data_IF_415123553963
#
_entry.id   IF_415123553963
#
_cell.length_a   1.000
_cell.length_b   1.000
_cell.length_c   1.000
_cell.angle_alpha   90.00
_cell.angle_beta   90.00
_cell.angle_gamma   90.00
#
_symmetry.space_group_name_H-M   'P 1'
#
loop_
_entity.id
_entity.type
_entity.pdbx_description
1 polymer ?
#
# COMPACT_ATOMS: atom_id res chain seq x y z
N UNK A 1 -18.92 -21.98 0.63
CA UNK A 1 -17.84 -22.63 -0.03
C UNK A 1 -17.16 -21.04 -0.86
N UNK A 2 -15.65 -21.24 -0.89
CA UNK A 2 -15.20 -19.74 -1.14
C UNK A 2 -15.01 -19.77 -2.45
N UNK A 3 -15.24 -18.74 -3.25
CA UNK A 3 -15.46 -18.57 -4.61
C UNK A 3 -14.07 -17.32 -5.06
N UNK A 4 -13.45 -17.58 -5.95
CA UNK A 4 -12.06 -16.71 -6.39
C UNK A 4 -12.67 -16.63 -7.99
N UNK A 5 -13.17 -15.74 -7.94
CA UNK A 5 -13.13 -14.64 -9.63
C UNK A 5 -11.75 -14.26 -10.31
N UNK A 6 -11.56 -14.94 -11.20
CA UNK A 6 -10.37 -14.33 -11.80
C UNK A 6 -10.68 -13.74 -13.46
N UNK A 7 -10.54 -12.31 -13.26
CA UNK A 7 -10.88 -11.52 -14.91
C UNK A 7 -9.67 -10.83 -14.96
N UNK A 8 -9.48 -9.92 -15.92
CA UNK A 8 -8.16 -9.19 -16.18
C UNK A 8 -8.47 -8.99 -17.71
N UNK A 9 -7.34 -8.02 -18.40
CA UNK A 9 -6.74 -7.62 -19.68
C UNK A 9 -6.40 -9.04 -20.38
N UNK A 10 -6.95 -9.40 -21.86
CA UNK A 10 -6.41 -10.69 -22.29
C UNK A 10 -5.06 -10.36 -22.51
N UNK A 11 -3.94 -11.73 -21.92
CA UNK A 11 -2.50 -11.60 -21.81
C UNK A 11 -1.88 -11.13 -20.83
N UNK A 12 -3.02 -10.15 -19.32
CA UNK A 12 -2.92 -10.61 -18.54
C UNK A 12 -2.44 -11.41 -17.29
N UNK A 13 -2.03 -12.73 -17.85
CA UNK A 13 -1.58 -13.73 -17.31
C UNK A 13 -3.08 -14.64 -16.70
N UNK A 14 -4.48 -15.00 -16.87
CA UNK A 14 -5.27 -15.35 -16.61
C UNK A 14 -4.87 -16.73 -16.37
N UNK A 15 -4.54 -17.46 -17.38
CA UNK A 15 -4.55 -18.98 -17.36
C UNK A 15 -3.20 -19.13 -16.75
N UNK A 16 -1.97 -18.47 -16.49
CA UNK A 16 -1.16 -18.42 -15.19
C UNK A 16 -1.89 -18.40 -13.58
N UNK A 17 -2.61 -17.65 -13.78
CA UNK A 17 -3.62 -17.47 -12.18
C UNK A 17 -4.15 -18.77 -11.63
N UNK A 18 -4.95 -19.10 -13.06
CA UNK A 18 -5.84 -20.36 -12.55
C UNK A 18 -4.78 -21.39 -12.67
N UNK A 19 -3.92 -21.79 -13.18
CA UNK A 19 -3.00 -23.02 -12.38
C UNK A 19 -2.66 -22.48 -11.29
N UNK A 20 -2.28 -21.63 -10.78
CA UNK A 20 -1.88 -21.42 -9.66
C UNK A 20 -2.29 -21.69 -8.69
N UNK A 21 -4.12 -21.92 -9.13
CA UNK A 21 -5.16 -21.86 -7.83
C UNK A 21 -5.47 -23.19 -7.89
N UNK A 22 -5.25 -23.87 -9.32
CA UNK A 22 -5.64 -25.47 -9.04
C UNK A 22 -4.34 -26.43 -8.35
N UNK A 23 -3.24 -25.60 -8.32
CA UNK A 23 -1.87 -26.15 -7.78
C UNK A 23 -2.06 -25.82 -6.12
N UNK A 24 -3.09 -25.10 -5.92
CA UNK A 24 -3.35 -24.87 -4.51
C UNK A 24 -4.22 -25.43 -3.62
N UNK A 25 -5.09 -26.08 -4.67
CA UNK A 25 -6.31 -27.24 -4.16
C UNK A 25 -7.59 -26.74 -4.41
N UNK A 26 -7.74 -25.68 -5.45
CA UNK A 26 -8.68 -25.03 -6.01
C UNK A 26 -9.33 -25.62 -7.19
N UNK A 27 -10.94 -25.87 -6.90
CA UNK A 27 -11.32 -26.67 -8.15
C UNK A 27 -11.41 -25.42 -9.61
N UNK A 28 -10.73 -25.51 -10.19
CA UNK A 28 -10.69 -24.39 -11.12
C UNK A 28 -11.69 -24.44 -12.56
N UNK A 29 -12.47 -23.51 -12.78
CA UNK A 29 -13.31 -23.71 -13.90
C UNK A 29 -12.96 -22.45 -14.71
N UNK A 30 -12.49 -22.43 -16.07
CA UNK A 30 -12.32 -21.58 -17.60
C UNK A 30 -13.58 -21.42 -18.19
N UNK A 31 -13.43 -20.23 -18.83
CA UNK A 31 -14.22 -19.68 -19.92
C UNK A 31 -15.93 -20.05 -19.51
N UNK A 32 -16.31 -19.91 -18.47
CA UNK A 32 -17.84 -19.96 -18.26
C UNK A 32 -18.53 -18.78 -18.11
N UNK A 33 -19.56 -18.66 -19.08
CA UNK A 33 -20.98 -17.77 -19.56
C UNK A 33 -21.36 -17.08 -18.01
N UNK A 34 -21.41 -15.69 -17.75
CA UNK A 34 -21.55 -15.22 -16.70
C UNK A 34 -23.40 -15.59 -16.25
N UNK A 35 -24.00 -16.11 -16.70
CA UNK A 35 -25.51 -16.33 -16.33
C UNK A 35 -25.65 -17.39 -15.95
N UNK A 36 -24.46 -18.51 -16.53
CA UNK A 36 -24.48 -19.61 -16.08
C UNK A 36 -23.54 -19.72 -14.54
N UNK A 37 -23.07 -18.94 -14.13
CA UNK A 37 -22.44 -18.59 -12.69
C UNK A 37 -22.88 -19.71 -11.28
N UNK A 38 -24.21 -18.99 -11.54
CA UNK A 38 -25.45 -19.30 -10.26
C UNK A 38 -25.30 -20.85 -10.12
N UNK A 39 -25.75 -21.49 -11.13
CA UNK A 39 -26.19 -22.47 -11.38
C UNK A 39 -24.69 -23.27 -11.27
N UNK A 40 -23.91 -23.55 -11.84
CA UNK A 40 -22.07 -23.88 -11.74
C UNK A 40 -21.89 -24.05 -10.15
N UNK A 41 -22.42 -22.47 -9.28
CA UNK A 41 -22.18 -22.51 -7.96
C UNK A 41 -22.82 -23.28 -7.05
N UNK A 42 -24.34 -23.60 -7.23
CA UNK A 42 -25.07 -24.22 -6.62
C UNK A 42 -24.76 -25.96 -6.38
N UNK A 43 -24.14 -26.53 -7.60
CA UNK A 43 -24.11 -27.44 -8.39
C UNK A 43 -22.06 -28.00 -7.48
N UNK A 44 -21.74 -27.37 -7.57
CA UNK A 44 -20.35 -27.15 -6.88
C UNK A 44 -20.21 -27.05 -5.63
N UNK A 45 -21.27 -26.50 -5.09
CA UNK A 45 -21.20 -26.24 -3.10
C UNK A 45 -21.17 -27.61 -2.47
N UNK A 46 -21.78 -28.58 -3.14
CA UNK A 46 -22.19 -29.64 -2.77
C UNK A 46 -21.34 -30.42 -2.76
N UNK A 47 -19.67 -30.53 -2.92
CA UNK A 47 -18.54 -31.26 -3.26
C UNK A 47 -17.22 -30.28 -3.07
N UNK A 48 -17.40 -29.13 -3.32
CA UNK A 48 -16.40 -28.76 -3.27
C UNK A 48 -16.51 -26.77 -2.27
N UNK A 49 -15.19 -26.86 -1.38
CA UNK A 49 -15.31 -26.27 -0.14
C UNK A 49 -14.20 -24.15 -0.88
N UNK A 50 -13.59 -24.67 -2.35
CA UNK A 50 -13.01 -23.81 -2.56
C UNK A 50 -12.77 -24.21 -4.23
N UNK A 51 -13.68 -22.87 -4.77
CA UNK A 51 -13.69 -22.81 -6.56
C UNK A 51 -12.91 -22.05 -6.93
N UNK A 52 -12.29 -21.84 -7.69
CA UNK A 52 -11.65 -20.75 -8.99
C UNK A 52 -12.43 -20.78 -10.41
N UNK A 53 -13.33 -19.13 -10.92
CA UNK A 53 -13.36 -19.43 -11.83
C UNK A 53 -13.05 -17.90 -13.10
N UNK A 54 -12.73 -18.59 -14.08
CA UNK A 54 -11.97 -17.73 -14.84
C UNK A 54 -13.23 -16.88 -15.95
N UNK A 55 -13.31 -15.93 -15.74
CA UNK A 55 -14.45 -15.03 -16.42
C UNK A 55 -13.71 -14.10 -17.22
N UNK A 56 -13.90 -14.77 -18.64
CA UNK A 56 -13.28 -14.40 -20.31
C UNK A 56 -14.36 -12.80 -20.37
N UNK A 57 -14.30 -12.04 -21.27
CA UNK A 57 -14.55 -11.11 -22.28
C UNK A 57 -15.61 -11.24 -22.92
N UNK A 58 -15.56 -12.66 -23.61
CA UNK A 58 -16.23 -12.97 -24.64
C UNK A 58 -17.96 -13.35 -23.95
N UNK A 59 -17.51 -13.85 -22.33
CA UNK A 59 -18.58 -13.82 -21.52
C UNK A 59 -19.29 -12.77 -20.54
N UNK A 60 -18.90 -11.58 -20.73
CA UNK A 60 -19.51 -10.46 -19.68
C UNK A 60 -20.84 -9.46 -20.67
N UNK A 61 -22.19 -9.72 -20.68
CA UNK A 61 -22.97 -9.37 -21.00
C UNK A 61 -22.64 -8.05 -20.82
N UNK A 62 -22.82 -7.04 -22.22
CA UNK A 62 -22.76 -5.52 -21.99
C UNK A 62 -23.48 -4.77 -21.11
N UNK A 63 -24.80 -5.26 -20.31
CA UNK A 63 -24.87 -5.01 -19.28
C UNK A 63 -24.02 -4.82 -18.04
N UNK A 64 -23.46 -4.40 -17.43
CA UNK A 64 -23.16 -3.77 -15.98
C UNK A 64 -24.08 -4.31 -14.86
N UNK A 65 -25.52 -3.99 -15.22
CA UNK A 65 -25.86 -4.40 -14.33
C UNK A 65 -26.62 -5.92 -14.09
N UNK A 66 -26.41 -6.83 -15.16
CA UNK A 66 -26.17 -8.31 -14.88
C UNK A 66 -25.13 -8.69 -14.22
N UNK A 67 -23.92 -8.26 -14.02
CA UNK A 67 -22.79 -8.56 -13.40
C UNK A 67 -23.46 -8.45 -11.89
N UNK A 68 -23.70 -7.18 -11.42
CA UNK A 68 -24.02 -6.61 -10.62
C UNK A 68 -24.69 -7.84 -9.57
N UNK A 69 -25.91 -7.90 -10.18
CA UNK A 69 -27.04 -8.44 -9.86
C UNK A 69 -26.43 -10.32 -9.49
N UNK A 70 -26.01 -10.70 -10.55
CA UNK A 70 -25.44 -12.26 -10.33
C UNK A 70 -24.15 -12.19 -9.17
N UNK A 71 -23.00 -11.27 -9.06
CA UNK A 71 -22.12 -11.21 -8.51
C UNK A 71 -23.38 -10.68 -6.67
N UNK A 72 -24.33 -10.05 -6.34
CA UNK A 72 -24.90 -9.55 -4.81
C UNK A 72 -25.96 -11.24 -5.04
N UNK A 73 -26.29 -11.81 -5.62
CA UNK A 73 -26.88 -13.12 -5.04
C UNK A 73 -25.94 -14.04 -4.88
N UNK A 74 -25.01 -14.44 -5.61
CA UNK A 74 -23.75 -15.69 -5.28
C UNK A 74 -23.14 -14.98 -3.75
N UNK A 75 -22.88 -13.79 -3.27
CA UNK A 75 -22.65 -13.08 -2.05
C UNK A 75 -23.56 -13.73 -1.14
N UNK A 76 -24.37 -13.64 -0.89
CA UNK A 76 -25.21 -14.12 -0.32
C UNK A 76 -25.19 -15.67 0.68
N UNK A 77 -24.58 -16.01 -0.12
CA UNK A 77 -24.30 -17.30 0.29
C UNK A 77 -22.91 -17.93 0.12
N UNK A 78 -22.37 -17.12 -0.42
CA UNK A 78 -20.66 -18.00 -1.03
C UNK A 78 -20.06 -16.32 -0.66
N UNK A 79 -18.60 -16.87 0.31
CA UNK A 79 -17.57 -15.65 -0.09
C UNK A 79 -16.96 -15.87 -1.39
N UNK A 80 -17.22 -14.87 -2.13
CA UNK A 80 -16.18 -14.43 -3.25
C UNK A 80 -15.49 -13.30 -2.77
N UNK A 81 -14.51 -13.38 -3.86
CA UNK A 81 -12.83 -12.43 -3.89
C UNK A 81 -13.04 -12.54 -5.28
N UNK A 82 -12.79 -11.69 -5.98
CA UNK A 82 -12.29 -10.93 -7.11
C UNK A 82 -11.13 -10.87 -7.52
N UNK A 83 -9.88 -10.92 -8.62
CA UNK A 83 -8.93 -10.80 -8.74
C UNK A 83 -9.01 -10.71 -9.97
N UNK A 84 -8.84 -9.09 -10.45
CA UNK A 84 -8.68 -8.57 -11.49
C UNK A 84 -6.80 -8.66 -11.99
N UNK A 85 -6.61 -9.09 -12.93
CA UNK A 85 -5.56 -9.05 -13.84
C UNK A 85 -5.58 -8.02 -14.28
N UNK A 86 -3.86 -7.11 -15.05
CA UNK A 86 -3.67 -6.29 -14.93
C UNK A 86 -2.52 -6.04 -15.74
N UNK A 87 -2.01 -5.28 -16.64
CA UNK A 87 -1.03 -4.52 -17.82
C UNK A 87 -0.89 -3.92 -18.45
N UNK A 88 0.44 -3.08 -18.54
CA UNK A 88 0.44 -2.12 -19.35
C UNK A 88 0.24 -2.20 -21.06
N UNK A 89 -0.15 -1.54 -21.97
CA UNK A 89 -0.75 -1.51 -23.26
C UNK A 89 0.68 -2.22 -23.86
N UNK A 90 1.90 -1.60 -23.86
CA UNK A 90 3.03 -2.27 -24.25
C UNK A 90 3.52 -3.88 -24.14
N UNK A 91 3.23 -4.14 -22.83
CA UNK A 91 3.23 -5.60 -22.76
C UNK A 91 2.51 -6.55 -22.87
N UNK A 92 1.32 -5.95 -22.96
CA UNK A 92 0.18 -6.84 -23.68
C UNK A 92 -0.02 -7.09 -25.36
N UNK A 93 0.70 -5.76 -25.99
CA UNK A 93 0.75 -5.78 -27.24
C UNK A 93 1.94 -6.73 -27.65
N UNK A 94 3.20 -6.59 -26.80
CA UNK A 94 4.33 -7.66 -26.78
C UNK A 94 4.06 -9.32 -26.49
N UNK A 95 3.13 -9.63 -25.19
CA UNK A 95 2.88 -11.01 -25.16
C UNK A 95 2.06 -11.42 -26.38
N UNK A 96 0.79 -10.77 -26.85
CA UNK A 96 0.37 -10.92 -28.09
C UNK A 96 1.26 -11.41 -29.14
N UNK A 97 2.11 -10.64 -30.00
CA UNK A 97 2.78 -10.84 -30.57
C UNK A 97 3.90 -12.28 -30.55
N UNK A 98 4.00 -12.66 -28.78
CA UNK A 98 5.03 -13.45 -28.60
C UNK A 98 4.13 -14.78 -28.86
N UNK A 99 2.54 -14.46 -28.15
CA UNK A 99 2.09 -15.99 -27.96
C UNK A 99 1.37 -16.39 -29.28
N UNK A 100 1.18 -15.33 -30.08
CA UNK A 100 0.94 -15.63 -31.70
C UNK A 100 -1.07 -15.84 -31.46
N UNK A 101 -1.76 -15.67 -30.50
CA UNK A 101 -2.89 -16.19 -29.85
C UNK A 101 -3.68 -14.85 -30.76
N UNK A 102 -4.81 -15.25 -30.69
CA UNK A 102 -6.04 -13.92 -31.54
C UNK A 102 -6.45 -13.06 -30.39
N UNK A 103 -6.55 -11.81 -30.36
CA UNK A 103 -7.22 -11.35 -29.25
C UNK A 103 -8.41 -11.68 -29.25
N UNK A 104 -9.47 -11.95 -27.94
CA UNK A 104 -10.93 -12.02 -28.52
C UNK A 104 -11.80 -11.26 -29.15
N UNK A 105 -11.51 -9.69 -29.05
CA UNK A 105 -12.20 -8.62 -30.11
C UNK A 105 -11.86 -8.56 -31.02
N UNK A 106 -10.69 -8.83 -31.78
CA UNK A 106 -10.33 -8.82 -33.10
C UNK A 106 -11.13 -9.76 -34.38
N UNK A 107 -12.14 -10.43 -33.36
CA UNK A 107 -13.11 -11.35 -34.11
C UNK A 107 -14.41 -9.88 -34.66
N UNK A 108 -13.89 -8.78 -34.56
CA UNK A 108 -15.03 -7.77 -34.75
C UNK A 108 -14.06 -6.54 -36.18
N UNK A 109 -13.21 -7.06 -36.92
CA UNK A 109 -12.58 -6.50 -37.41
C UNK A 109 -11.17 -5.47 -36.66
N UNK A 110 -11.06 -5.55 -36.01
CA UNK A 110 -10.55 -4.59 -34.97
C UNK A 110 -8.55 -4.79 -35.05
N UNK A 111 -8.33 -3.24 -35.22
CA UNK A 111 -6.89 -3.87 -34.87
C UNK A 111 -6.20 -4.10 -33.57
N UNK A 112 -4.97 -4.86 -33.49
CA UNK A 112 -5.02 -5.29 -32.07
C UNK A 112 -4.92 -4.20 -31.14
N UNK A 113 -3.73 -3.22 -30.92
CA UNK A 113 -4.48 -1.67 -30.92
C UNK A 113 -5.64 -1.53 -30.04
N UNK A 114 -6.32 -1.38 -31.45
CA UNK A 114 -7.84 -0.52 -31.11
C UNK A 114 -8.75 -1.86 -30.09
N UNK A 115 -8.13 -3.09 -30.33
CA UNK A 115 -9.19 -4.28 -29.14
C UNK A 115 -8.16 -4.39 -27.79
N UNK A 116 -7.04 -3.88 -27.49
CA UNK A 116 -6.93 -3.52 -26.35
C UNK A 116 -7.36 -2.31 -25.62
N UNK A 117 -7.85 -1.38 -26.37
CA UNK A 117 -8.47 -0.25 -25.89
C UNK A 117 -9.73 -0.08 -25.83
N UNK A 118 -10.46 -1.00 -26.31
CA UNK A 118 -12.17 -1.16 -26.17
C UNK A 118 -12.21 -2.49 -25.47
N UNK A 119 -11.51 -3.47 -24.95
CA UNK A 119 -11.37 -4.21 -24.26
C UNK A 119 -11.67 -3.75 -22.67
N UNK A 120 -10.61 -2.58 -22.45
CA UNK A 120 -10.99 -2.10 -21.08
C UNK A 120 -12.64 -1.66 -20.71
N UNK A 121 -13.44 -0.92 -21.66
CA UNK A 121 -14.72 -0.55 -21.35
C UNK A 121 -15.43 -2.10 -21.16
N UNK A 122 -15.58 -3.18 -21.71
CA UNK A 122 -16.09 -4.17 -21.35
C UNK A 122 -15.97 -4.88 -19.59
N UNK A 123 -14.60 -4.53 -19.43
CA UNK A 123 -14.02 -4.61 -17.82
C UNK A 123 -14.10 -3.72 -16.97
N UNK A 124 -14.57 -2.72 -17.48
CA UNK A 124 -14.78 -1.95 -16.18
C UNK A 124 -15.85 -1.93 -15.13
N UNK A 125 -16.73 -3.08 -15.21
CA UNK A 125 -17.47 -3.23 -14.81
C UNK A 125 -16.73 -4.65 -13.34
N UNK A 126 -16.02 -5.15 -13.70
CA UNK A 126 -15.00 -6.31 -13.23
C UNK A 126 -14.63 -5.55 -12.40
N UNK A 127 -13.49 -4.66 -12.75
CA UNK A 127 -12.46 -3.44 -12.05
C UNK A 127 -13.58 -3.03 -10.97
N UNK A 128 -14.18 -2.64 -10.85
CA UNK A 128 -15.06 -1.46 -10.00
C UNK A 128 -15.36 -2.59 -8.78
N UNK A 129 -15.99 -3.84 -8.94
CA UNK A 129 -16.09 -5.05 -8.39
C UNK A 129 -14.89 -5.92 -7.12
N UNK A 130 -14.00 -5.68 -8.30
CA UNK A 130 -12.43 -6.33 -7.66
C UNK A 130 -12.01 -5.73 -6.49
N UNK A 131 -11.50 -7.04 -5.84
CA UNK A 131 -11.02 -6.90 -4.26
C UNK A 131 -9.38 -6.86 -4.68
N UNK A 132 -9.15 -7.78 -5.57
CA UNK A 132 -7.93 -6.89 -5.57
C UNK A 132 -7.22 -6.71 -7.32
N UNK A 133 -6.51 -6.18 -7.49
CA UNK A 133 -5.81 -5.14 -8.94
C UNK A 133 -4.89 -5.90 -8.50
N UNK A 134 -4.17 -6.45 -10.02
CA UNK A 134 -2.32 -7.14 -9.81
C UNK A 134 -1.87 -6.49 -11.16
N UNK A 135 -1.24 -5.95 -10.92
CA UNK A 135 -0.11 -5.38 -12.19
C UNK A 135 0.37 -6.27 -12.60
N UNK A 136 0.62 -6.91 -13.57
CA UNK A 136 1.29 -8.35 -14.14
C UNK A 136 2.55 -7.25 -14.83
N UNK A 137 2.17 -6.59 -15.38
CA UNK A 137 3.10 -5.52 -16.00
C UNK A 137 5.32 -6.36 -16.09
N UNK A 138 5.65 -6.23 -14.77
CA UNK A 138 6.94 -6.59 -14.84
C UNK A 138 7.28 -7.41 -14.37
N UNK A 139 5.52 -8.87 -14.08
CA UNK A 139 6.05 -10.13 -13.41
C UNK A 139 6.23 -11.09 -14.94
N UNK A 140 6.92 -12.03 -14.00
CA UNK A 140 7.21 -12.67 -14.55
C UNK A 140 5.97 -14.05 -14.67
N UNK A 141 5.90 -15.09 -14.96
CA UNK A 141 4.99 -15.88 -14.87
C UNK A 141 4.79 -16.58 -13.50
N UNK A 142 5.90 -17.31 -13.40
CA UNK A 142 6.74 -17.75 -12.03
C UNK A 142 6.38 -16.49 -10.73
N UNK A 143 6.93 -15.25 -11.23
CA UNK A 143 6.68 -14.61 -10.22
C UNK A 143 4.72 -14.19 -9.43
N UNK A 144 4.06 -14.42 -11.09
CA UNK A 144 2.77 -14.24 -10.48
C UNK A 144 1.96 -15.09 -9.88
N UNK A 145 2.37 -16.40 -9.98
CA UNK A 145 1.98 -17.54 -9.19
C UNK A 145 2.16 -17.62 -7.80
N UNK A 146 3.89 -17.01 -7.45
CA UNK A 146 4.32 -17.17 -6.41
C UNK A 146 3.22 -15.70 -5.62
N UNK A 147 3.27 -14.88 -6.03
CA UNK A 147 2.24 -13.67 -5.39
C UNK A 147 1.06 -13.73 -5.20
N UNK A 148 0.10 -14.39 -6.29
CA UNK A 148 -1.12 -15.47 -5.98
C UNK A 148 -1.04 -16.68 -4.91
N UNK A 149 -0.22 -17.12 -4.80
CA UNK A 149 0.11 -18.06 -3.55
C UNK A 149 -0.33 -17.56 -2.36
N UNK A 150 0.30 -16.28 -2.52
CA UNK A 150 1.24 -15.40 -1.29
C UNK A 150 -0.51 -14.61 -1.01
N UNK A 151 -1.24 -14.28 -1.67
CA UNK A 151 -2.75 -13.93 -1.79
C UNK A 151 -3.51 -14.60 -0.70
N UNK A 152 -3.65 -15.86 -1.48
CA UNK A 152 -4.63 -17.02 -1.73
C UNK A 152 -4.17 -18.02 -0.04
N UNK A 153 -2.81 -18.39 0.53
CA UNK A 153 -2.73 -19.29 1.48
C UNK A 153 -3.34 -17.88 2.79
N UNK A 154 -4.19 -16.81 2.28
CA UNK A 154 -4.52 -15.92 3.41
C UNK A 154 -2.66 -15.58 3.83
N UNK A 155 -1.84 -14.28 3.76
CA UNK A 155 -1.33 -14.02 5.16
C UNK A 155 -2.27 -14.24 6.16
N UNK A 156 -2.52 -15.35 6.88
CA UNK A 156 -3.08 -15.63 8.49
C UNK A 156 -1.73 -14.69 9.03
N UNK A 157 -2.37 -13.39 9.88
CA UNK A 157 -1.63 -12.98 10.53
C UNK A 157 -0.52 -12.09 9.90
N UNK A 158 -0.16 -11.50 8.81
CA UNK A 158 0.44 -10.50 8.53
C UNK A 158 -0.63 -9.05 9.45
N UNK A 159 -0.17 -9.58 10.77
CA UNK A 159 -0.52 -8.04 11.08
C UNK A 159 0.06 -6.69 10.16
N UNK A 160 -1.05 -6.22 10.17
CA UNK A 160 -1.02 -4.64 9.23
C UNK A 160 -0.05 -3.96 10.49
N UNK A 161 1.01 -3.79 10.13
CA UNK A 161 2.13 -2.51 10.91
C UNK A 161 1.66 -1.53 10.29
N UNK A 162 1.26 -0.79 11.84
CA UNK A 162 1.33 0.90 11.29
C UNK A 162 2.25 1.68 11.27
N UNK A 163 2.99 2.61 10.44
CA UNK A 163 3.83 3.63 10.82
C UNK A 163 3.20 5.29 11.30
N UNK A 164 2.89 5.75 12.38
CA UNK A 164 2.87 6.65 12.83
C UNK A 164 4.27 7.77 12.08
N UNK A 165 4.29 8.78 11.44
CA UNK A 165 5.39 9.34 11.60
C UNK A 165 4.98 10.77 11.12
N UNK A 166 5.72 11.88 11.60
CA UNK A 166 5.86 12.97 12.07
C UNK A 166 7.15 13.93 10.58
N UNK A 167 6.54 14.40 9.93
CA UNK A 167 7.59 15.16 9.26
C UNK A 167 7.54 16.65 8.93
N UNK A 168 8.24 17.36 8.42
CA UNK A 168 8.36 18.94 8.35
C UNK A 168 8.05 18.95 6.47
N UNK A 169 7.12 19.47 6.23
CA UNK A 169 7.05 20.23 4.84
C UNK A 169 8.64 20.74 4.32
N UNK A 170 9.06 21.60 5.14
CA UNK A 170 10.30 21.87 4.40
C UNK A 170 11.47 20.85 3.97
N UNK A 171 11.24 19.81 4.20
CA UNK A 171 12.42 18.88 3.80
C UNK A 171 11.00 17.66 2.69
N UNK A 172 9.84 17.63 2.26
CA UNK A 172 9.62 17.02 1.22
C UNK A 172 8.02 15.96 2.10
N UNK A 173 7.58 15.76 1.12
CA UNK A 173 6.22 14.73 2.09
C UNK A 173 6.95 12.90 1.94
N UNK A 174 6.94 12.11 2.80
CA UNK A 174 7.39 11.15 2.77
C UNK A 174 7.12 10.16 1.12
N UNK A 175 7.65 10.00 0.32
CA UNK A 175 7.26 8.92 -0.91
C UNK A 175 6.23 7.59 -0.06
N UNK A 176 6.56 6.81 0.81
CA UNK A 176 6.03 5.81 1.11
C UNK A 176 4.59 6.17 2.58
N UNK A 177 4.31 7.08 2.05
CA UNK A 177 3.02 7.57 3.10
C UNK A 177 1.81 7.21 2.38
N UNK A 178 0.95 6.25 2.97
CA UNK A 178 -0.53 6.10 2.43
C UNK A 178 -1.66 7.24 2.64
N UNK A 179 -1.10 7.99 3.83
CA UNK A 179 -2.23 9.32 4.48
C UNK A 179 -1.52 10.36 4.61
N UNK A 180 -1.33 11.47 4.46
CA UNK A 180 -0.73 12.60 4.45
C UNK A 180 -1.81 13.88 5.08
N UNK A 181 -1.50 14.26 6.45
CA UNK A 181 -2.30 15.09 6.88
C UNK A 181 -1.75 16.54 7.23
N UNK A 182 -1.71 17.63 6.65
CA UNK A 182 -1.59 19.11 6.93
C UNK A 182 -1.74 19.63 7.99
N UNK A 183 -1.28 19.89 8.99
CA UNK A 183 -1.42 19.92 10.34
C UNK A 183 -0.65 21.87 10.92
N UNK A 184 -0.40 22.59 9.21
CA UNK A 184 -0.30 23.81 9.83
C UNK A 184 -1.23 25.20 10.08
N UNK A 185 -1.97 24.67 9.87
CA UNK A 185 -3.47 25.62 10.02
C UNK A 185 -3.55 25.72 11.98
N UNK A 186 -3.11 24.55 12.55
CA UNK A 186 -3.71 24.40 14.20
C UNK A 186 -2.45 24.98 14.49
N UNK A 187 -2.71 25.96 15.90
CA UNK A 187 -2.10 26.67 16.91
C UNK A 187 -0.03 26.37 16.78
N UNK A 188 0.54 27.55 16.87
CA UNK A 188 1.68 27.27 16.40
C UNK A 188 2.65 27.64 17.46
N UNK A 189 3.17 27.05 18.26
CA UNK A 189 4.10 26.97 19.76
C UNK A 189 5.51 27.77 19.55
N UNK A 190 5.77 27.93 17.81
CA UNK A 190 6.51 28.47 18.03
C UNK A 190 7.08 29.97 18.11
N UNK A 191 5.71 30.10 18.32
CA UNK A 191 5.36 32.07 18.59
C UNK A 191 6.12 32.12 20.18
N UNK A 192 5.55 31.44 20.85
CA UNK A 192 6.50 31.45 22.04
C UNK A 192 7.55 31.34 22.38
N UNK A 193 8.83 32.08 22.79
CA UNK A 193 10.22 32.13 22.70
C UNK A 193 10.28 30.81 23.66
N UNK A 194 9.72 30.77 24.85
CA UNK A 194 9.91 29.42 25.83
C UNK A 194 9.51 27.96 25.32
N UNK A 195 8.74 28.11 24.29
CA UNK A 195 8.84 26.74 23.51
C UNK A 195 8.83 26.73 22.36
N UNK A 196 9.73 27.30 21.55
CA UNK A 196 10.77 27.19 20.35
C UNK A 196 11.67 26.54 20.61
N UNK A 197 11.99 26.06 21.45
CA UNK A 197 13.75 25.39 21.31
C UNK A 197 13.33 23.93 21.47
N UNK A 198 11.76 23.79 22.09
CA UNK A 198 11.65 22.58 22.65
C UNK A 198 10.67 22.00 21.29
N UNK A 199 10.36 20.32 21.62
CA UNK A 199 9.71 19.78 20.67
C UNK A 199 8.72 19.45 21.21
N UNK A 200 7.81 18.63 20.52
CA UNK A 200 6.60 18.14 20.36
C UNK A 200 5.83 17.10 21.63
N UNK A 201 7.53 16.73 21.89
CA UNK A 201 7.17 15.21 22.82
C UNK A 201 7.67 15.55 24.24
N UNK A 202 7.89 16.85 24.22
CA UNK A 202 7.98 18.02 25.60
C UNK A 202 6.99 18.61 26.27
N UNK A 203 6.82 18.46 27.02
CA UNK A 203 5.42 18.58 28.59
C UNK A 203 4.90 20.29 28.40
N UNK A 204 5.79 20.97 27.86
CA UNK A 204 4.75 22.28 27.72
C UNK A 204 4.60 22.51 25.97
N UNK A 205 5.60 21.92 25.53
CA UNK A 205 4.70 21.64 23.77
C UNK A 205 3.51 20.86 23.89
N UNK A 206 3.14 20.03 24.52
CA UNK A 206 1.97 19.15 24.71
C UNK A 206 0.81 20.05 25.05
N UNK A 207 1.38 20.27 26.63
CA UNK A 207 0.42 21.05 27.00
C UNK A 207 -0.53 22.46 26.29
N UNK A 208 0.42 23.05 25.64
CA UNK A 208 0.22 24.26 25.29
C UNK A 208 -0.67 23.69 23.72
N UNK A 209 -0.15 23.05 23.20
CA UNK A 209 -0.95 22.03 21.93
C UNK A 209 -2.56 21.44 22.52
N UNK A 210 -2.35 20.57 23.65
CA UNK A 210 -3.32 20.19 24.08
C UNK A 210 -4.48 21.22 24.71
N UNK A 211 -4.08 22.74 24.88
CA UNK A 211 -4.97 23.27 25.76
C UNK A 211 -6.07 24.13 24.44
N UNK A 212 -5.77 23.78 23.39
CA UNK A 212 -6.24 24.09 22.01
C UNK A 212 -7.12 22.76 21.33
N UNK A 213 -8.36 23.24 21.81
CA UNK A 213 -9.64 22.97 21.24
C UNK A 213 -9.84 22.26 19.89
N UNK A 214 -9.58 23.23 19.40
CA UNK A 214 -9.06 23.13 17.36
C UNK A 214 -8.04 21.57 17.47
N UNK A 215 -7.00 21.55 17.94
CA UNK A 215 -6.21 20.41 18.32
C UNK A 215 -6.85 18.80 18.45
N UNK A 216 -7.35 19.22 19.16
CA UNK A 216 -8.18 17.88 19.98
C UNK A 216 -9.18 17.57 19.50
N UNK A 217 -9.96 18.43 18.37
CA UNK A 217 -10.81 18.06 17.66
C UNK A 217 -10.14 17.41 16.35
N UNK A 218 -9.14 17.97 15.49
CA UNK A 218 -8.62 17.86 14.44
C UNK A 218 -7.74 16.01 14.94
N UNK A 219 -7.24 15.69 16.23
CA UNK A 219 -6.99 14.44 16.94
C UNK A 219 -7.98 13.34 16.69
N UNK A 220 -9.08 13.69 17.37
CA UNK A 220 -10.64 13.03 17.52
C UNK A 220 -10.97 12.45 16.17
N UNK A 221 -11.10 13.61 15.20
CA UNK A 221 -11.57 13.33 13.25
C UNK A 221 -10.28 12.51 12.29
N UNK A 222 -9.26 12.55 12.88
CA UNK A 222 -8.17 11.97 12.03
C UNK A 222 -8.56 10.58 12.71
N UNK A 223 -8.40 10.22 14.14
CA UNK A 223 -7.83 8.88 14.59
C UNK A 223 -9.48 8.16 14.39
N UNK A 224 -10.74 8.76 13.93
CA UNK A 224 -12.16 7.93 13.88
C UNK A 224 -12.08 7.68 12.18
N UNK A 225 -11.63 8.75 11.56
CA UNK A 225 -11.78 8.10 10.23
C UNK A 225 -10.82 7.08 10.04
N UNK A 226 -9.40 7.11 10.64
CA UNK A 226 -8.71 5.81 10.44
C UNK A 226 -8.91 4.42 11.11
N UNK A 227 -9.84 4.57 12.50
CA UNK A 227 -10.57 4.09 13.14
C UNK A 227 -11.87 3.07 11.81
N UNK A 228 -12.73 3.89 11.64
CA UNK A 228 -13.93 3.53 10.51
C UNK A 228 -13.45 2.28 9.43
N UNK A 229 -11.90 2.95 8.92
CA UNK A 229 -11.49 1.99 7.36
C UNK A 229 -10.54 1.43 7.95
N UNK A 230 -9.72 0.96 9.24
CA UNK A 230 -8.81 0.37 9.46
C UNK A 230 -9.24 -0.83 9.17
N UNK A 231 -10.74 -1.59 9.77
CA UNK A 231 -11.27 -2.95 9.02
C UNK A 231 -10.78 -3.23 7.42
N UNK A 232 -10.94 -2.56 6.68
CA UNK A 232 -10.46 -2.47 5.20
C UNK A 232 -10.08 -2.69 5.17
N UNK A 233 -8.18 -1.82 5.78
CA UNK A 233 -7.44 -1.83 5.90
C UNK A 233 -6.00 -2.99 5.71
N UNK A 234 -7.21 -3.93 6.71
CA UNK A 234 -6.67 -4.70 6.96
C UNK A 234 -6.36 -6.36 6.20
N UNK A 235 -7.88 -6.09 5.48
CA UNK A 235 -7.87 -7.04 4.37
C UNK A 235 -7.25 -6.53 3.17
N UNK A 236 -7.30 -5.70 3.15
CA UNK A 236 -6.68 -4.96 2.04
C UNK A 236 -4.49 -5.78 1.53
N UNK A 237 -4.56 -7.14 1.75
CA UNK A 237 -2.96 -7.44 2.59
C UNK A 237 -2.00 -6.51 2.14
N UNK A 238 -1.93 -5.32 2.44
CA UNK A 238 -1.05 -4.58 3.22
C UNK A 238 0.01 -4.73 4.09
N UNK A 239 1.00 -5.02 3.97
CA UNK A 239 2.09 -5.04 5.24
C UNK A 239 2.45 -4.23 6.41
N UNK A 240 1.98 -3.04 5.66
CA UNK A 240 2.58 -1.59 6.44
C UNK A 240 1.28 -0.44 6.41
N UNK A 241 0.80 0.15 6.66
CA UNK A 241 0.29 1.20 6.61
C UNK A 241 0.46 2.68 7.34
N UNK A 242 1.07 3.71 6.25
CA UNK A 242 1.99 4.83 6.58
C UNK A 242 1.04 6.02 6.45
N UNK A 243 1.10 6.92 7.95
CA UNK A 243 0.26 7.90 8.56
C UNK A 243 0.82 9.02 8.80
N UNK A 244 1.40 10.01 7.80
CA UNK A 244 2.11 10.86 7.99
C UNK A 244 1.88 12.27 8.38
N UNK A 245 2.03 12.89 9.69
CA UNK A 245 1.48 14.07 10.22
C UNK A 245 2.94 15.23 9.83
N UNK A 246 2.32 16.23 8.65
CA UNK A 246 3.41 17.19 8.47
C UNK A 246 2.89 18.82 8.95
N UNK A 247 3.74 19.50 9.59
CA UNK A 247 3.88 20.59 9.94
C UNK A 247 4.82 21.23 8.73
N UNK A 248 5.59 22.91 9.22
CA UNK A 248 6.33 23.22 8.46
C UNK A 248 7.36 22.79 9.10
N UNK A 249 8.09 22.87 10.21
CA UNK A 249 9.17 22.50 10.57
C UNK A 249 9.54 20.90 10.87
N UNK A 250 8.79 20.14 10.92
CA UNK A 250 8.67 18.51 11.64
C UNK A 250 9.08 18.30 13.49
N UNK A 251 8.72 19.89 13.84
CA UNK A 251 9.14 20.14 15.27
C UNK A 251 8.20 19.89 16.42
N UNK A 252 7.25 20.50 16.90
CA UNK A 252 6.14 20.57 17.28
C UNK A 252 4.94 20.20 17.43
N UNK A 253 4.14 20.75 16.17
CA UNK A 253 2.91 20.41 16.14
C UNK A 253 2.51 18.89 15.75
N UNK A 254 3.45 18.70 14.46
CA UNK A 254 3.58 17.45 13.28
C UNK A 254 3.89 16.23 14.85
N UNK A 255 4.81 16.68 15.43
CA UNK A 255 5.73 15.29 16.35
C UNK A 255 4.11 15.02 17.83
N UNK A 256 3.41 16.58 18.17
CA UNK A 256 2.57 15.84 19.50
C UNK A 256 1.33 15.39 18.61
N UNK A 257 1.08 15.18 17.32
CA UNK A 257 -0.37 14.65 16.90
C UNK A 257 0.41 13.31 16.41
N UNK A 258 1.14 13.34 15.43
CA UNK A 258 1.98 12.03 15.61
C UNK A 258 2.09 10.66 16.41
N UNK A 259 2.42 11.47 17.56
CA UNK A 259 2.34 10.90 19.03
C UNK A 259 1.21 10.38 19.46
N UNK A 260 0.38 11.16 19.61
CA UNK A 260 -1.06 11.20 20.24
C UNK A 260 -2.10 9.79 19.62
N UNK A 261 -1.89 10.22 17.78
CA UNK A 261 -2.09 9.45 16.95
C UNK A 261 -1.67 7.88 17.28
N UNK A 262 -0.28 7.72 17.29
CA UNK A 262 0.20 6.33 17.68
C UNK A 262 0.00 5.75 18.67
N UNK A 263 -0.08 6.78 20.01
CA UNK A 263 -0.22 6.20 21.37
C UNK A 263 -1.42 5.59 21.33
N UNK A 264 -2.84 5.99 20.54
CA UNK A 264 -4.16 6.08 19.98
C UNK A 264 -4.49 4.18 20.08
N UNK A 265 -3.75 3.93 18.99
CA UNK A 265 -4.00 2.86 17.83
C UNK A 265 -2.95 1.82 18.57
N UNK A 266 -1.97 2.22 19.52
CA UNK A 266 -1.23 1.10 20.38
C UNK A 266 -2.21 0.73 21.73
N UNK A 267 -3.39 1.69 22.23
CA UNK A 267 -3.72 1.30 23.15
C UNK A 267 -5.00 0.68 22.47
N UNK A 268 -5.29 0.24 21.74
CA UNK A 268 -6.17 -0.75 20.75
C UNK A 268 -5.39 -2.14 20.47
N UNK A 269 -4.64 -2.04 20.53
CA UNK A 269 -3.79 -3.46 20.72
C UNK A 269 -3.21 -3.52 19.27
N UNK A 270 -2.95 -2.65 18.03
CA UNK A 270 -2.33 -2.56 17.05
C UNK A 270 -0.92 -2.27 17.17
N UNK A 271 -0.24 -3.41 16.20
CA UNK A 271 1.20 -3.16 16.23
C UNK A 271 1.82 -1.53 15.43
N UNK A 272 2.22 -0.88 16.52
CA UNK A 272 2.39 0.68 15.97
C UNK A 272 3.65 1.05 15.86
N UNK A 273 3.97 1.61 15.06
CA UNK A 273 5.52 1.97 15.15
C UNK A 273 5.56 3.78 15.47
N UNK A 274 6.02 4.54 15.87
CA UNK A 274 5.66 6.00 16.00
C UNK A 274 7.40 6.49 15.83
N UNK A 275 7.72 7.17 14.64
CA UNK A 275 8.60 7.75 14.03
C UNK A 275 8.88 9.47 13.83
N UNK A 276 9.72 9.95 14.46
CA UNK A 276 9.76 11.88 13.72
C UNK A 276 11.29 11.70 13.50
N UNK A 277 10.92 11.82 11.95
CA UNK A 277 11.97 11.56 11.11
C UNK A 277 12.55 13.05 11.19
N UNK A 278 12.00 14.48 10.92
CA UNK A 278 13.04 15.64 11.45
C UNK A 278 13.97 15.73 12.44
N UNK A 279 13.38 15.11 14.07
CA UNK A 279 13.65 15.44 14.86
C UNK A 279 15.07 14.36 14.74
N UNK A 280 14.61 13.20 13.85
CA UNK A 280 16.06 12.36 14.07
C UNK A 280 16.88 12.43 12.96
N UNK A 281 17.02 13.21 12.29
CA UNK A 281 17.42 13.74 11.07
C UNK A 281 18.86 14.48 12.23
N UNK A 282 18.38 15.76 12.96
CA UNK A 282 19.29 16.33 13.23
C UNK A 282 19.74 15.75 14.53
N UNK A 283 19.34 14.59 14.97
CA UNK A 283 20.55 13.97 16.14
C UNK A 283 21.63 12.99 15.54
N UNK A 284 21.37 12.31 13.97
CA UNK A 284 22.43 12.08 12.65
C UNK A 284 23.32 13.19 12.31
N UNK A 285 22.96 14.61 12.47
CA UNK A 285 23.58 15.21 11.83
C UNK A 285 24.71 15.59 13.21
N UNK A 286 23.83 16.10 14.28
CA UNK A 286 24.89 15.91 15.14
C UNK A 286 25.72 15.03 16.24
N UNK A 287 25.90 13.44 15.41
CA UNK A 287 26.50 12.76 15.82
C UNK A 287 27.55 12.37 14.49
N UNK A 288 27.31 12.82 13.14
CA UNK A 288 27.96 13.13 12.21
C UNK A 288 29.17 14.11 12.35
N UNK A 289 28.69 15.58 12.78
CA UNK A 289 29.55 16.60 13.25
C UNK A 289 30.66 16.21 14.05
N UNK A 290 29.95 15.80 15.58
CA UNK A 290 30.90 15.10 16.54
C UNK A 290 31.65 13.66 16.24
N UNK A 291 31.52 13.15 15.31
CA UNK A 291 32.34 12.09 14.72
C UNK A 291 33.91 13.22 13.85
N UNK A 292 33.15 14.01 13.30
CA UNK A 292 33.93 14.95 12.27
C UNK A 292 34.72 15.99 13.22
N UNK A 293 34.32 16.53 14.12
CA UNK A 293 35.27 17.39 14.97
C UNK A 293 36.20 16.33 15.82
N UNK A 294 35.80 15.20 15.97
CA UNK A 294 36.58 14.27 17.20
C UNK A 294 37.76 13.81 16.36
N UNK A 295 37.74 13.44 14.94
CA UNK A 295 38.51 13.25 13.43
C UNK A 295 39.84 14.79 12.94
N UNK A 296 38.68 15.89 13.29
CA UNK A 296 39.76 16.75 12.87
C UNK A 296 40.63 17.12 14.46
N UNK A 297 40.17 16.79 15.72
CA UNK A 297 40.88 17.10 16.70
C UNK A 297 42.28 15.95 17.19
N UNK A 298 41.68 15.11 16.51
CA UNK A 298 43.19 13.55 16.82
C UNK A 298 44.11 14.57 15.41
N UNK A 299 43.12 14.24 14.39
CA UNK A 299 44.36 14.84 13.04
C UNK A 299 45.20 15.60 13.91
N UNK A 300 44.61 16.77 14.34
CA UNK A 300 45.52 18.18 15.54
C UNK A 300 46.18 17.52 16.07
N UNK A 301 46.22 16.75 16.77
CA UNK A 301 46.73 16.10 17.38
C UNK A 301 48.35 15.72 17.30
N UNK A 302 48.01 14.38 16.55
CA UNK A 302 48.94 13.76 15.18
C UNK A 302 49.99 15.04 14.72
N UNK A 303 49.10 15.76 13.83
CA UNK A 303 50.29 16.72 13.08
C UNK A 303 50.96 17.95 14.14
N UNK A 304 50.29 18.17 15.57
CA UNK A 304 51.56 18.77 16.27
C UNK A 304 51.94 17.57 17.57
N UNK A 305 52.18 16.45 17.23
CA UNK A 305 53.12 15.39 18.14
C UNK A 305 53.98 15.45 16.59
N UNK A 306 53.76 15.04 15.28
CA UNK A 306 54.82 14.59 14.30
C UNK A 306 55.64 15.99 14.32
N UNK A 307 55.36 17.40 14.40
CA UNK A 307 55.96 18.62 14.29
C UNK A 307 57.00 18.50 15.31
N UNK A 308 56.29 18.18 16.80
CA UNK A 308 57.65 18.59 17.75
C UNK A 308 58.45 17.27 18.12
N UNK A 309 57.80 16.38 17.32
CA UNK A 309 58.89 15.66 17.14
C UNK A 309 60.38 15.25 16.19
N UNK A 310 59.62 16.09 15.03
CA UNK A 310 60.34 16.72 14.04
C UNK A 310 61.83 17.67 14.34
N UNK A 311 61.57 18.23 15.07
CA UNK A 311 62.19 19.02 16.07
C UNK A 311 63.13 19.19 17.07
N UNK A 312 62.84 17.50 18.16
CA UNK A 312 64.15 16.93 18.25
C UNK A 312 65.12 16.08 17.79
N UNK A 313 65.21 16.23 16.42
CA UNK A 313 66.28 15.36 15.53
C UNK A 313 66.78 16.56 14.86
N UNK A 314 66.44 17.57 14.76
CA UNK A 314 67.40 18.57 14.13
C UNK A 314 68.57 19.54 15.65
N UNK A 315 68.26 19.02 16.22
CA UNK A 315 69.15 19.65 17.44
C UNK A 315 70.44 18.87 17.83
#
# INVERSE_FOLDING_TARGET
MEIIIISGRSGAGKSVALRALEDTGYYCVDNIPLDLLPQLTDILSQSQSSVAISLDIRNIPNSAHSLKQTLSTLQKHHQIKIIFLEADRATLIRRYSDSRRLHPLSLKDLSLEAAIDEEYRYLEPLIQHANLILDTTHLSTHSLAERLREFLRGNSEKELKIIVESFGFKYGIPLDADYVFDVRFLPNPHWDPTLRPMTGLEAPVAEFLNSHTEVNEFIYLTRHYIDTWLPMLEKNNRSYLTIAIGCTGGKHRSVYIAQQLGEYFQAKGKTVKIQHKSLERNKKIIKSAVIKTLFLLTALFLHAHRLYNFTRITA
#
